data_IF_777514749148
#
_entry.id   IF_777514749148
#
_cell.length_a   1.000
_cell.length_b   1.000
_cell.length_c   1.000
_cell.angle_alpha   90.00
_cell.angle_beta   90.00
_cell.angle_gamma   90.00
#
_symmetry.space_group_name_H-M   'P 1'
#
loop_
_entity.id
_entity.type
_entity.pdbx_description
1 polymer ?
#
# COMPACT_ATOMS: atom_id res chain seq x y z
N UNK A 1 -19.15 23.03 3.41
CA UNK A 1 -17.89 24.25 3.99
C UNK A 1 -16.81 23.44 3.76
N UNK A 2 -16.33 23.78 2.39
CA UNK A 2 -14.92 23.28 2.22
C UNK A 2 -13.56 23.64 3.16
N UNK A 3 -13.43 23.09 3.54
CA UNK A 3 -12.28 23.36 4.34
C UNK A 3 -11.07 23.19 3.45
N UNK A 4 -10.68 24.62 3.45
CA UNK A 4 -9.48 24.87 2.54
C UNK A 4 -7.98 24.07 3.09
N UNK A 5 -7.51 22.42 2.84
CA UNK A 5 -7.17 22.23 2.79
C UNK A 5 -5.06 21.94 2.93
N UNK A 6 -5.34 23.36 3.13
CA UNK A 6 -3.19 23.59 2.47
C UNK A 6 -2.38 22.88 3.39
N UNK A 7 -1.43 21.37 2.68
CA UNK A 7 -1.34 20.21 3.20
C UNK A 7 0.36 20.61 2.63
N UNK A 8 1.25 20.39 3.17
CA UNK A 8 2.80 20.23 2.93
C UNK A 8 3.13 18.35 2.87
N UNK A 9 2.19 18.01 3.65
CA UNK A 9 2.68 15.93 3.55
C UNK A 9 0.86 15.61 3.33
N UNK A 10 0.71 14.40 2.56
CA UNK A 10 -0.20 13.71 2.64
C UNK A 10 0.73 12.38 3.18
N UNK A 11 -0.14 11.80 3.96
CA UNK A 11 0.15 11.08 4.90
C UNK A 11 -1.08 9.74 4.89
N UNK A 12 -0.97 8.18 4.87
CA UNK A 12 -1.70 7.22 4.83
C UNK A 12 -1.46 6.56 6.64
N UNK A 13 -2.72 6.50 7.04
CA UNK A 13 -2.52 5.93 8.55
C UNK A 13 -2.52 4.49 8.71
N UNK A 14 -1.65 4.56 9.73
CA UNK A 14 -0.86 3.23 9.96
C UNK A 14 -1.67 2.53 11.14
N UNK A 15 -2.92 1.66 11.04
CA UNK A 15 -3.39 0.76 12.24
C UNK A 15 -2.81 -0.40 12.30
N UNK A 16 -1.43 -0.30 13.95
CA UNK A 16 -1.01 -1.72 13.98
C UNK A 16 -1.79 -2.45 14.70
N UNK A 17 -1.88 -3.82 14.15
CA UNK A 17 -2.08 -5.06 14.87
C UNK A 17 -1.07 -5.79 15.65
N UNK A 18 -1.52 -6.01 16.76
CA UNK A 18 -0.59 -6.93 17.46
C UNK A 18 -2.16 -7.99 18.16
N UNK A 19 -1.41 -9.23 18.30
CA UNK A 19 -2.22 -10.03 19.06
C UNK A 19 -2.52 -10.27 20.49
N UNK A 20 -1.76 -8.76 20.93
CA UNK A 20 -2.10 -8.53 22.47
C UNK A 20 -3.48 -7.31 22.64
N UNK A 21 -4.83 -8.12 23.00
CA UNK A 21 -5.37 -7.46 23.36
C UNK A 21 -6.37 -6.59 22.93
N UNK A 22 -7.24 -7.15 21.53
CA UNK A 22 -8.85 -6.87 22.28
C UNK A 22 -9.83 -7.92 21.36
N UNK A 23 -10.13 -8.71 22.57
CA UNK A 23 -10.80 -9.63 22.56
C UNK A 23 -12.67 -8.71 22.73
N UNK A 24 -13.27 -9.50 21.04
CA UNK A 24 -14.77 -9.69 21.54
C UNK A 24 -15.19 -10.05 20.35
N UNK A 25 -15.71 -11.34 19.99
CA UNK A 25 -16.31 -12.18 18.59
C UNK A 25 -17.33 -11.60 17.82
N UNK A 26 -17.02 -11.73 16.50
CA UNK A 26 -18.48 -12.30 15.22
C UNK A 26 -17.37 -12.54 14.02
N UNK A 27 -17.92 -13.99 13.67
CA UNK A 27 -17.60 -14.69 12.75
C UNK A 27 -17.97 -14.69 11.38
N UNK A 28 -17.03 -15.17 10.65
CA UNK A 28 -17.80 -15.54 9.38
C UNK A 28 -16.78 -15.55 7.80
N UNK A 29 -15.80 -16.87 7.46
CA UNK A 29 -15.96 -17.29 6.54
C UNK A 29 -14.60 -17.28 5.17
N UNK A 30 -13.63 -18.32 5.27
CA UNK A 30 -12.88 -19.16 4.46
C UNK A 30 -12.10 -18.06 3.15
N UNK A 31 -10.98 -18.64 2.93
CA UNK A 31 -10.84 -19.85 2.15
C UNK A 31 -9.21 -20.80 2.48
N UNK A 32 -9.52 -22.10 3.36
CA UNK A 32 -7.68 -22.88 3.09
C UNK A 32 -8.23 -23.12 1.81
N UNK A 33 -7.23 -23.09 0.94
CA UNK A 33 -6.57 -24.14 0.05
C UNK A 33 -6.86 -25.74 0.12
N UNK A 34 -7.48 -26.33 0.09
CA UNK A 34 -7.20 -27.34 -0.15
C UNK A 34 -6.79 -28.47 -1.43
N UNK A 35 -5.63 -28.42 -1.60
CA UNK A 35 -4.85 -29.34 -2.79
C UNK A 35 -6.22 -30.70 -2.52
N UNK A 36 -6.69 -30.98 -3.77
CA UNK A 36 -6.70 -32.43 -3.92
C UNK A 36 -6.13 -33.14 -5.14
N UNK A 37 -5.28 -33.48 -5.25
CA UNK A 37 -4.97 -34.26 -6.58
C UNK A 37 -5.94 -35.21 -7.15
N UNK A 38 -6.06 -35.29 -8.02
CA UNK A 38 -5.88 -36.73 -8.76
C UNK A 38 -6.32 -36.46 -10.43
N UNK A 39 -5.24 -37.27 -11.32
CA UNK A 39 -5.19 -37.68 -12.29
C UNK A 39 -5.88 -37.15 -13.82
N UNK A 40 -5.09 -37.26 -14.64
CA UNK A 40 -5.07 -37.08 -16.22
C UNK A 40 -6.73 -37.28 -16.80
N UNK A 41 -7.62 -36.49 -17.36
CA UNK A 41 -8.47 -36.49 -18.32
C UNK A 41 -8.87 -35.41 -19.22
N UNK A 42 -8.79 -35.75 -20.26
CA UNK A 42 -8.75 -34.74 -21.84
C UNK A 42 -10.36 -33.88 -21.41
N UNK A 43 -10.19 -32.74 -21.97
CA UNK A 43 -10.90 -31.80 -22.49
C UNK A 43 -11.83 -31.29 -21.82
N UNK A 44 -12.31 -30.07 -21.36
CA UNK A 44 -13.37 -29.18 -20.96
C UNK A 44 -12.76 -27.59 -20.06
N UNK A 45 -12.57 -26.54 -20.62
CA UNK A 45 -11.74 -25.27 -20.38
C UNK A 45 -12.61 -25.23 -18.83
N UNK A 46 -12.27 -25.10 -17.62
CA UNK A 46 -13.04 -25.15 -16.54
C UNK A 46 -13.48 -23.60 -16.46
N UNK A 47 -14.58 -23.15 -16.72
CA UNK A 47 -14.82 -21.61 -15.99
C UNK A 47 -14.89 -21.50 -14.80
N UNK A 48 -13.98 -20.76 -14.45
CA UNK A 48 -14.31 -20.47 -12.52
C UNK A 48 -14.99 -19.20 -12.57
N UNK A 49 -15.42 -18.52 -11.45
CA UNK A 49 -15.93 -17.33 -11.00
C UNK A 49 -15.34 -16.94 -9.78
N UNK A 50 -14.89 -15.57 -9.82
CA UNK A 50 -13.87 -15.31 -8.46
C UNK A 50 -14.50 -14.06 -8.07
N UNK A 51 -14.48 -13.56 -7.03
CA UNK A 51 -14.98 -12.12 -6.52
C UNK A 51 -13.71 -11.46 -6.32
N UNK A 52 -13.12 -10.38 -7.37
CA UNK A 52 -12.21 -9.69 -6.96
C UNK A 52 -12.17 -8.57 -5.98
N UNK A 53 -11.67 -8.11 -5.07
CA UNK A 53 -12.09 -6.75 -4.37
C UNK A 53 -11.52 -5.67 -5.11
N UNK A 54 -12.29 -4.64 -5.59
CA UNK A 54 -12.16 -3.13 -6.07
C UNK A 54 -12.54 -2.36 -4.88
N UNK A 55 -12.38 -1.30 -4.79
CA UNK A 55 -13.36 -0.70 -4.25
C UNK A 55 -14.48 0.39 -4.99
N UNK A 56 -15.49 0.37 -4.97
CA UNK A 56 -16.34 1.05 -5.65
C UNK A 56 -16.09 2.64 -6.44
N UNK A 57 -15.32 3.56 -5.77
CA UNK A 57 -14.65 4.69 -6.32
C UNK A 57 -13.85 4.47 -7.32
N UNK A 58 -13.69 3.23 -7.85
CA UNK A 58 -12.87 3.00 -8.88
C UNK A 58 -13.85 2.29 -9.84
N UNK A 59 -15.01 2.35 -9.72
CA UNK A 59 -16.36 1.16 -10.36
C UNK A 59 -16.34 2.09 -12.11
N UNK A 60 -16.58 3.54 -11.66
CA UNK A 60 -16.73 4.44 -12.34
C UNK A 60 -15.93 4.46 -13.77
N UNK A 61 -14.28 4.33 -13.28
CA UNK A 61 -13.11 4.21 -14.13
C UNK A 61 -13.17 2.97 -15.03
N UNK A 62 -13.13 1.71 -14.70
CA UNK A 62 -13.37 0.72 -15.00
C UNK A 62 -14.34 0.75 -16.26
N UNK A 63 -15.53 0.74 -16.34
CA UNK A 63 -16.61 0.98 -16.76
C UNK A 63 -15.99 1.81 -18.41
N UNK A 64 -15.27 2.99 -17.85
CA UNK A 64 -15.19 4.20 -18.65
C UNK A 64 -16.67 4.49 -19.38
N UNK A 65 -16.03 5.61 -20.50
CA UNK A 65 -16.84 6.52 -21.02
C UNK A 65 -17.70 5.43 -22.24
N UNK A 66 -18.90 5.89 -21.89
CA UNK A 66 -20.00 4.73 -22.89
C UNK A 66 -19.30 3.27 -22.69
N UNK A 67 -19.09 2.54 -21.52
CA UNK A 67 -18.43 1.30 -21.60
C UNK A 67 -17.33 1.05 -22.23
N UNK A 68 -16.12 1.63 -22.69
CA UNK A 68 -15.22 1.11 -23.90
C UNK A 68 -14.15 0.79 -23.14
N UNK A 69 -13.72 0.97 -21.42
CA UNK A 69 -12.53 0.59 -20.79
C UNK A 69 -12.79 -0.92 -20.26
N UNK A 70 -14.50 -0.89 -19.95
CA UNK A 70 -14.51 -2.60 -19.61
C UNK A 70 -15.05 -3.70 -20.86
N UNK A 71 -15.31 -3.16 -22.15
CA UNK A 71 -15.19 -3.82 -23.47
C UNK A 71 -14.03 -4.12 -23.79
N UNK A 72 -12.84 -3.09 -23.36
CA UNK A 72 -11.45 -3.41 -24.14
C UNK A 72 -10.96 -4.47 -23.00
N UNK A 73 -11.02 -4.13 -21.41
CA UNK A 73 -10.73 -4.69 -20.47
C UNK A 73 -11.17 -6.35 -20.67
N UNK A 74 -12.21 -6.38 -21.47
CA UNK A 74 -12.93 -7.75 -21.72
C UNK A 74 -12.21 -8.57 -22.80
N UNK A 75 -11.89 -7.70 -23.48
CA UNK A 75 -11.53 -7.78 -25.15
C UNK A 75 -10.30 -8.53 -24.82
N UNK A 76 -9.31 -7.77 -23.90
CA UNK A 76 -7.50 -8.54 -23.81
C UNK A 76 -7.17 -9.45 -23.19
N UNK A 77 -8.30 -9.73 -21.76
CA UNK A 77 -8.15 -10.47 -21.46
C UNK A 77 -8.98 -12.31 -20.98
N UNK A 78 -10.03 -12.07 -22.35
CA UNK A 78 -10.94 -12.83 -22.28
C UNK A 78 -11.66 -13.21 -21.07
N UNK A 79 -11.90 -12.62 -20.58
CA UNK A 79 -12.86 -12.87 -19.14
C UNK A 79 -14.08 -11.64 -19.14
N UNK A 80 -14.85 -12.45 -18.83
CA UNK A 80 -16.33 -12.11 -18.06
C UNK A 80 -16.10 -10.89 -17.33
N UNK A 81 -15.88 -9.95 -17.05
CA UNK A 81 -15.89 -8.93 -16.34
C UNK A 81 -17.12 -8.47 -15.61
N UNK A 82 -17.80 -8.02 -14.33
CA UNK A 82 -19.39 -7.73 -14.15
C UNK A 82 -19.37 -6.59 -12.86
N UNK A 83 -19.45 -5.52 -13.28
CA UNK A 83 -19.74 -4.81 -11.75
C UNK A 83 -20.70 -4.50 -11.04
N UNK A 84 -20.99 -4.89 -9.52
CA UNK A 84 -22.08 -4.91 -8.43
C UNK A 84 -21.92 -3.65 -7.89
N UNK A 85 -22.87 -2.47 -8.55
CA UNK A 85 -22.35 -1.46 -8.61
C UNK A 85 -22.87 -0.87 -7.12
N UNK A 86 -22.90 -1.19 -6.23
CA UNK A 86 -22.67 -0.77 -4.52
C UNK A 86 -21.99 -1.49 -3.70
N UNK A 87 -20.91 -2.46 -4.37
CA UNK A 87 -20.06 -3.59 -3.81
C UNK A 87 -18.69 -3.41 -3.87
N UNK A 88 -17.54 -3.40 -2.70
CA UNK A 88 -16.27 -3.28 -3.46
C UNK A 88 -15.52 -4.20 -3.68
N UNK A 89 -16.13 -4.93 -4.88
CA UNK A 89 -16.19 -6.15 -5.49
C UNK A 89 -16.29 -5.98 -6.84
N UNK A 90 -15.53 -6.83 -8.04
CA UNK A 90 -15.94 -7.07 -9.34
C UNK A 90 -16.26 -8.38 -9.81
N UNK A 91 -16.85 -9.09 -10.07
CA UNK A 91 -17.09 -10.65 -10.33
C UNK A 91 -16.37 -10.74 -11.64
N UNK A 92 -15.43 -11.63 -11.77
CA UNK A 92 -14.52 -12.29 -13.15
C UNK A 92 -14.96 -13.54 -13.40
N UNK A 93 -15.15 -13.79 -14.40
CA UNK A 93 -15.35 -14.96 -14.63
C UNK A 93 -14.62 -15.42 -16.31
N UNK A 94 -14.13 -16.44 -16.11
CA UNK A 94 -13.22 -17.32 -17.47
C UNK A 94 -12.32 -18.47 -16.96
N UNK A 95 -11.68 -18.70 -17.86
CA UNK A 95 -10.50 -19.43 -17.61
C UNK A 95 -9.65 -18.77 -16.40
N UNK A 96 -8.20 -19.94 -15.68
CA UNK A 96 -7.64 -18.97 -14.30
C UNK A 96 -7.01 -18.51 -15.26
N UNK A 97 -5.97 -18.38 -16.88
CA UNK A 97 -5.14 -17.57 -16.84
C UNK A 97 -6.19 -16.36 -17.41
N UNK A 98 -7.02 -16.50 -17.81
CA UNK A 98 -8.51 -15.06 -18.33
C UNK A 98 -8.27 -14.56 -16.85
N UNK A 99 -8.93 -15.10 -16.15
CA UNK A 99 -9.07 -14.72 -14.46
C UNK A 99 -7.84 -13.26 -13.70
N UNK A 100 -6.59 -14.22 -14.08
CA UNK A 100 -5.48 -13.45 -13.49
C UNK A 100 -4.89 -12.49 -14.59
N UNK A 101 -5.02 -12.79 -15.74
CA UNK A 101 -5.21 -11.42 -16.44
C UNK A 101 -5.71 -10.27 -16.24
N UNK A 102 -7.17 -10.74 -16.28
CA UNK A 102 -7.96 -9.40 -15.43
C UNK A 102 -7.75 -8.80 -14.37
N UNK A 103 -7.02 -9.70 -13.42
CA UNK A 103 -7.04 -9.08 -11.97
C UNK A 103 -5.98 -7.99 -12.25
N UNK A 104 -4.50 -8.60 -13.07
CA UNK A 104 -3.87 -7.66 -13.37
C UNK A 104 -4.07 -6.65 -14.09
N UNK A 105 -4.62 -6.66 -14.86
CA UNK A 105 -5.55 -5.08 -15.65
C UNK A 105 -5.75 -4.61 -14.78
N UNK A 106 -6.96 -4.93 -14.25
CA UNK A 106 -7.42 -4.00 -12.89
C UNK A 106 -6.50 -3.73 -11.99
N UNK A 107 -5.76 -4.20 -11.39
CA UNK A 107 -5.25 -3.03 -10.69
C UNK A 107 -4.54 -2.46 -11.59
N UNK A 108 -3.52 -2.49 -12.88
CA UNK A 108 -2.55 -1.39 -13.10
C UNK A 108 -3.81 -0.10 -13.44
N UNK A 109 -5.14 -0.47 -13.88
CA UNK A 109 -5.99 0.59 -14.01
C UNK A 109 -6.44 1.48 -12.63
N UNK A 110 -6.75 0.42 -11.58
CA UNK A 110 -6.87 0.97 -10.53
C UNK A 110 -5.62 2.05 -10.15
N UNK A 111 -4.23 1.68 -10.39
CA UNK A 111 -3.54 2.10 -10.17
C UNK A 111 -2.92 3.46 -10.71
N UNK A 112 -3.64 3.77 -12.19
CA UNK A 112 -3.26 4.44 -13.43
C UNK A 112 -4.42 5.70 -12.98
N UNK A 113 -5.76 5.16 -12.73
CA UNK A 113 -6.57 5.53 -12.26
C UNK A 113 -6.48 6.69 -10.58
N UNK A 114 -5.87 6.41 -9.74
CA UNK A 114 -5.58 6.92 -8.80
C UNK A 114 -4.38 7.86 -9.04
N UNK A 115 -3.34 7.40 -9.79
CA UNK A 115 -2.20 8.58 -9.92
C UNK A 115 -2.38 9.31 -10.70
N UNK A 116 -3.62 9.32 -11.60
CA UNK A 116 -3.73 10.82 -12.15
C UNK A 116 -4.95 11.07 -11.74
N UNK A 117 -5.92 11.06 -10.81
CA UNK A 117 -6.71 11.78 -9.98
C UNK A 117 -5.85 12.25 -9.61
N UNK A 118 -5.07 12.07 -8.60
CA UNK A 118 -4.20 12.85 -7.85
C UNK A 118 -3.40 14.09 -8.73
N UNK A 119 -2.33 13.79 -9.81
CA UNK A 119 -2.17 14.28 -10.45
C UNK A 119 -3.30 15.53 -11.04
N UNK A 120 -4.42 15.21 -11.04
CA UNK A 120 -4.90 16.39 -11.90
C UNK A 120 -5.57 17.80 -10.75
N UNK A 121 -5.18 17.07 -9.63
CA UNK A 121 -5.48 18.05 -8.45
C UNK A 121 -4.89 19.64 -8.42
N UNK A 122 -5.27 20.60 -8.28
CA UNK A 122 -4.84 21.89 -8.66
C UNK A 122 -3.45 21.83 -7.75
N UNK A 123 -2.22 22.38 -7.76
CA UNK A 123 -0.83 22.70 -7.50
C UNK A 123 -0.04 21.53 -7.13
N UNK A 124 -0.66 20.27 -7.39
CA UNK A 124 0.12 18.90 -7.25
C UNK A 124 1.00 18.93 -8.31
N UNK A 125 2.09 18.33 -8.05
CA UNK A 125 3.54 18.79 -8.61
C UNK A 125 3.80 16.87 -8.72
N UNK A 126 3.75 16.35 -9.53
CA UNK A 126 4.40 14.66 -9.61
C UNK A 126 5.87 14.56 -8.92
N UNK A 127 6.91 15.92 -8.88
CA UNK A 127 8.17 15.25 -7.62
C UNK A 127 7.42 15.40 -6.53
N UNK A 128 6.12 15.94 -6.13
CA UNK A 128 6.28 15.80 -4.35
C UNK A 128 5.24 14.49 -4.11
N UNK A 129 5.06 13.24 -5.31
CA UNK A 129 4.68 12.41 -4.62
C UNK A 129 5.89 11.06 -4.67
N UNK A 130 5.60 10.60 -3.10
CA UNK A 130 6.50 9.40 -3.17
C UNK A 130 6.57 8.15 -4.02
N UNK A 131 7.67 8.10 -4.37
CA UNK A 131 8.15 6.61 -5.32
C UNK A 131 7.69 5.28 -4.65
N UNK A 132 6.77 4.81 -4.85
CA UNK A 132 6.72 3.51 -4.22
C UNK A 132 7.91 2.41 -3.57
N UNK A 133 9.54 2.62 -4.17
CA UNK A 133 10.20 2.39 -3.94
C UNK A 133 10.72 2.95 -2.38
N UNK A 134 10.70 4.01 -1.75
CA UNK A 134 10.95 5.16 -0.46
C UNK A 134 8.99 4.97 0.38
N UNK A 135 8.08 4.28 0.23
CA UNK A 135 7.40 3.52 1.16
C UNK A 135 8.26 3.03 2.39
N UNK A 136 7.72 3.80 3.24
CA UNK A 136 8.31 2.85 4.48
C UNK A 136 7.37 3.73 5.86
N UNK A 137 7.63 3.21 6.92
CA UNK A 137 6.96 3.46 8.08
C UNK A 137 8.27 3.54 8.87
N UNK A 138 8.99 5.24 9.65
CA UNK A 138 9.82 5.46 10.51
C UNK A 138 9.28 5.15 12.10
N UNK A 139 9.92 4.34 12.59
CA UNK A 139 9.73 3.50 13.66
C UNK A 139 10.21 4.61 14.85
N UNK A 140 11.47 5.29 14.53
CA UNK A 140 12.95 5.97 15.21
C UNK A 140 13.36 6.85 13.99
N UNK A 141 14.01 8.05 14.84
CA UNK A 141 15.44 8.72 13.96
C UNK A 141 16.20 8.80 14.89
N UNK A 142 17.40 8.41 14.46
CA UNK A 142 18.87 8.57 15.50
C UNK A 142 19.99 9.55 14.50
N UNK A 143 20.64 10.31 15.41
CA UNK A 143 21.93 11.19 15.08
C UNK A 143 23.03 10.23 15.03
N UNK A 144 23.41 9.47 14.28
CA UNK A 144 24.90 9.16 13.95
C UNK A 144 25.87 10.24 13.61
N UNK A 145 26.93 10.45 14.24
CA UNK A 145 27.71 12.01 13.45
C UNK A 145 28.88 11.34 12.73
N UNK A 146 29.64 10.44 13.32
CA UNK A 146 30.72 9.80 13.06
C UNK A 146 30.44 8.15 12.09
N UNK A 147 31.25 7.64 11.62
CA UNK A 147 31.04 6.46 10.61
C UNK A 147 31.20 5.35 11.74
N UNK A 148 32.12 5.27 12.62
CA UNK A 148 32.20 4.09 13.71
C UNK A 148 30.22 4.05 14.28
N UNK A 149 29.65 5.42 14.63
CA UNK A 149 28.34 5.27 15.03
C UNK A 149 27.58 4.51 14.45
N UNK A 150 27.29 4.53 13.24
CA UNK A 150 26.89 3.73 12.01
C UNK A 150 27.71 1.96 12.25
N UNK A 151 28.42 1.74 12.66
CA UNK A 151 28.76 0.46 12.35
C UNK A 151 28.41 0.10 14.05
N UNK A 152 28.39 0.53 14.87
CA UNK A 152 27.92 0.31 16.06
C UNK A 152 26.45 0.14 16.37
N UNK A 153 25.91 1.22 15.55
CA UNK A 153 24.13 0.78 15.11
C UNK A 153 23.83 -0.28 14.64
N UNK A 154 24.45 -0.51 13.77
CA UNK A 154 24.37 -1.75 12.93
C UNK A 154 24.41 -3.05 13.52
N UNK A 155 25.53 -2.97 14.40
CA UNK A 155 25.72 -4.17 15.31
C UNK A 155 24.57 -4.65 16.32
N UNK A 156 24.65 -3.30 17.07
CA UNK A 156 22.92 -3.30 17.72
C UNK A 156 21.66 -3.55 17.39
N UNK A 157 21.86 -3.53 16.16
CA UNK A 157 20.57 -4.01 15.30
C UNK A 157 20.56 -5.34 14.80
N UNK A 158 21.55 -5.78 14.65
CA UNK A 158 21.88 -7.27 14.13
C UNK A 158 21.99 -8.35 15.80
N UNK A 159 22.26 -7.41 16.37
CA UNK A 159 22.83 -8.60 17.99
C UNK A 159 21.65 -8.23 18.86
N UNK A 160 20.89 -7.18 18.93
CA UNK A 160 20.00 -6.99 20.48
C UNK A 160 18.47 -6.90 20.04
N UNK A 161 18.49 -5.70 18.70
CA UNK A 161 17.27 -6.09 17.80
C UNK A 161 16.59 -6.99 17.98
N UNK A 162 16.80 -8.23 17.02
CA UNK A 162 16.31 -9.48 17.21
C UNK A 162 15.46 -10.11 18.31
N UNK A 163 16.30 -9.46 19.96
CA UNK A 163 15.60 -10.43 21.06
C UNK A 163 14.24 -9.44 21.44
N UNK A 164 14.62 -8.22 21.47
CA UNK A 164 13.45 -6.78 21.24
C UNK A 164 12.44 -7.33 20.32
N UNK A 165 12.52 -7.40 18.93
CA UNK A 165 11.71 -7.99 18.27
C UNK A 165 10.76 -9.42 18.30
N UNK A 166 11.73 -9.95 18.56
CA UNK A 166 10.97 -11.34 19.49
C UNK A 166 10.50 -11.51 20.58
N UNK A 167 10.66 -10.53 21.87
CA UNK A 167 9.98 -10.13 22.75
C UNK A 167 8.64 -9.41 22.97
N UNK A 168 8.46 -8.44 22.16
CA UNK A 168 7.29 -7.83 21.22
C UNK A 168 6.54 -8.30 20.68
N UNK A 169 6.61 -9.44 19.78
CA UNK A 169 5.87 -10.06 18.33
C UNK A 169 5.94 -11.40 19.06
N UNK A 170 6.53 -12.13 19.58
CA UNK A 170 6.95 -13.82 20.41
C UNK A 170 6.19 -14.51 18.90
N UNK A 171 7.19 -14.41 18.37
CA UNK A 171 7.71 -15.25 17.32
C UNK A 171 6.22 -14.80 15.87
N UNK A 172 5.43 -13.98 15.91
CA UNK A 172 3.98 -13.75 14.87
C UNK A 172 4.23 -12.64 14.28
N UNK A 173 4.05 -13.18 13.09
CA UNK A 173 4.41 -11.84 11.82
C UNK A 173 3.40 -10.77 12.14
N UNK A 174 3.96 -9.29 12.09
CA UNK A 174 3.88 -7.83 12.20
C UNK A 174 2.70 -7.37 11.12
N UNK A 175 1.71 -7.52 11.11
CA UNK A 175 0.51 -6.95 10.01
C UNK A 175 -0.15 -5.54 10.28
N UNK A 176 -0.10 -4.58 9.41
CA UNK A 176 -0.40 -3.32 9.59
C UNK A 176 -1.62 -2.85 8.98
N UNK A 177 -2.93 -2.50 9.16
CA UNK A 177 -3.74 -2.01 8.00
C UNK A 177 -3.23 -0.79 8.03
N UNK A 178 -3.01 -0.35 6.37
CA UNK A 178 -3.25 0.93 5.67
C UNK A 178 -4.47 1.43 5.59
N UNK A 179 -4.59 2.94 6.05
CA UNK A 179 -6.02 3.38 6.01
C UNK A 179 -6.10 4.88 6.26
N UNK A 180 -7.19 5.48 5.69
CA UNK A 180 -7.13 6.96 5.82
C UNK A 180 -6.35 7.74 5.13
N UNK A 181 -6.44 8.76 3.91
CA UNK A 181 -5.74 9.51 3.61
C UNK A 181 -5.80 10.87 4.54
N UNK A 182 -4.64 11.52 5.40
CA UNK A 182 -5.00 13.17 5.96
C UNK A 182 -4.12 13.74 6.03
N UNK A 183 -3.38 15.15 5.63
CA UNK A 183 -2.99 16.11 6.33
C UNK A 183 -1.88 15.52 7.44
N UNK A 184 -0.68 15.65 7.16
CA UNK A 184 0.06 15.96 8.64
C UNK A 184 -0.09 17.20 9.73
N UNK A 185 -0.44 16.54 10.33
CA UNK A 185 -0.55 17.98 11.62
C UNK A 185 1.07 18.33 12.21
N UNK A 186 1.22 19.65 13.08
CA UNK A 186 1.83 20.60 13.14
C UNK A 186 2.28 19.46 14.59
N UNK A 187 1.80 19.26 15.52
CA UNK A 187 1.90 18.30 16.56
C UNK A 187 1.61 17.10 16.56
N UNK A 188 1.91 16.31 15.81
CA UNK A 188 1.48 14.58 15.84
C UNK A 188 1.86 14.34 17.31
N UNK A 189 1.19 13.70 18.47
CA UNK A 189 1.34 13.09 19.33
C UNK A 189 1.52 11.47 18.13
N UNK A 190 2.80 11.35 18.69
CA UNK A 190 3.74 10.58 17.75
C UNK A 190 2.38 9.52 17.06
N UNK A 191 1.94 9.33 15.91
CA UNK A 191 1.37 8.56 15.24
C UNK A 191 2.04 8.04 13.85
N UNK A 192 1.83 6.69 14.16
CA UNK A 192 2.63 5.43 13.01
C UNK A 192 1.79 6.50 11.44
N UNK A 193 2.44 6.62 10.30
CA UNK A 193 2.47 6.73 9.46
C UNK A 193 3.02 6.82 8.36
N UNK A 194 2.43 6.62 6.65
CA UNK A 194 3.39 6.51 5.62
C UNK A 194 3.27 7.74 4.80
N UNK A 195 4.16 8.05 4.94
CA UNK A 195 4.12 9.50 3.92
C UNK A 195 3.65 9.14 2.01
N UNK A 196 2.55 9.78 1.81
CA UNK A 196 2.54 9.19 0.31
C UNK A 196 2.53 10.46 -0.51
N UNK A 197 2.74 11.70 -0.03
CA UNK A 197 2.77 13.12 -0.76
C UNK A 197 3.68 13.82 0.22
N UNK A 198 5.18 14.38 -0.35
CA UNK A 198 5.89 15.47 0.64
C UNK A 198 6.04 16.67 -0.40
N UNK A 199 5.85 17.56 0.41
CA UNK A 199 6.37 18.91 -1.12
C UNK A 199 7.93 19.84 -0.67
N UNK A 200 8.35 18.57 0.48
CA UNK A 200 9.73 18.78 0.47
C UNK A 200 10.68 18.50 -0.59
N UNK A 201 10.06 17.22 -1.74
CA UNK A 201 10.58 16.79 -2.86
C UNK A 201 10.00 17.51 -3.87
N UNK A 202 9.46 18.47 -3.87
CA UNK A 202 9.05 19.42 -4.87
C UNK A 202 10.41 19.89 -6.09
N UNK A 203 10.25 19.62 -7.26
CA UNK A 203 11.34 19.56 -8.08
C UNK A 203 11.10 20.85 -9.21
N UNK A 204 11.56 22.02 -9.55
CA UNK A 204 13.20 22.21 -8.77
C UNK A 204 12.70 22.74 -7.60
N UNK A 205 14.23 22.73 -6.67
CA UNK A 205 13.77 22.64 -5.32
C UNK A 205 13.67 24.41 -5.48
N UNK A 206 12.51 24.73 -4.52
CA UNK A 206 12.46 25.74 -4.29
C UNK A 206 13.14 26.80 -3.21
N UNK A 207 13.37 28.05 -3.02
CA UNK A 207 13.83 28.52 -1.87
C UNK A 207 12.90 28.49 -0.36
N UNK A 208 11.85 28.13 -0.65
CA UNK A 208 11.35 28.11 0.60
C UNK A 208 10.08 27.01 -0.05
N UNK A 209 10.06 26.13 1.13
CA UNK A 209 8.97 25.45 1.03
C UNK A 209 6.97 26.04 1.10
N UNK A 210 6.36 25.49 0.19
CA UNK A 210 5.00 25.75 0.37
C UNK A 210 3.92 24.64 0.12
N UNK A 211 3.26 24.90 0.46
CA UNK A 211 1.85 23.80 0.77
C UNK A 211 1.24 23.83 -0.41
N UNK A 212 0.13 22.79 -0.88
CA UNK A 212 -0.85 22.51 -2.01
C UNK A 212 -2.12 22.34 -1.56
N UNK A 213 -3.18 22.40 -2.17
CA UNK A 213 -4.81 22.31 -1.79
C UNK A 213 -4.98 20.94 -1.81
N UNK A 214 -4.76 20.05 -0.70
CA UNK A 214 -5.15 18.36 -0.98
C UNK A 214 -6.73 18.07 -0.66
N UNK A 215 -7.84 19.10 -0.85
CA UNK A 215 -9.56 18.89 -0.32
C UNK A 215 -9.60 18.45 -1.60
N UNK A 216 -9.38 17.77 -2.20
CA UNK A 216 -10.24 17.51 -3.69
C UNK A 216 -9.48 15.77 -3.33
N UNK A 217 -8.03 15.35 -3.34
CA UNK A 217 -7.68 14.26 -2.80
C UNK A 217 -7.94 13.37 -1.69
N UNK A 218 -8.65 14.81 -0.50
CA UNK A 218 -9.36 14.07 0.87
C UNK A 218 -10.53 13.61 0.65
N UNK A 219 -11.28 14.66 0.33
CA UNK A 219 -12.89 14.11 -0.44
C UNK A 219 -13.04 12.94 -1.27
N UNK A 220 -12.41 12.60 -2.08
CA UNK A 220 -12.66 11.35 -2.72
C UNK A 220 -11.93 10.21 -2.21
N UNK A 221 -10.30 10.31 -1.66
CA UNK A 221 -9.66 9.18 -1.20
C UNK A 221 -9.20 9.07 0.34
N UNK A 222 -9.49 10.14 0.91
CA UNK A 222 -9.38 10.35 2.29
C UNK A 222 -9.86 8.94 3.09
N UNK A 223 -11.35 8.86 2.77
CA UNK A 223 -11.95 7.47 3.76
C UNK A 223 -10.74 6.06 2.71
N UNK A 224 -10.25 6.31 2.11
CA UNK A 224 -9.59 4.87 1.49
C UNK A 224 -9.06 3.52 2.60
N UNK A 225 -9.46 2.70 2.29
CA UNK A 225 -8.68 1.72 2.72
C UNK A 225 -7.89 0.92 1.65
N UNK A 226 -6.28 1.53 2.04
CA UNK A 226 -5.89 1.17 1.03
C UNK A 226 -5.12 -0.79 1.14
N UNK A 227 -5.36 -1.09 2.42
CA UNK A 227 -5.27 -2.77 2.96
C UNK A 227 -4.37 -2.97 3.70
N UNK A 228 -4.03 -3.99 3.23
CA UNK A 228 -3.22 -4.54 4.66
C UNK A 228 -1.72 -5.50 4.22
N UNK A 229 -1.14 -4.73 5.22
CA UNK A 229 0.53 -5.08 4.24
C UNK A 229 1.02 -5.79 5.79
N UNK A 230 1.90 -6.73 5.33
CA UNK A 230 2.45 -7.36 6.11
C UNK A 230 3.83 -7.06 6.15
N UNK A 231 4.71 -6.52 7.37
CA UNK A 231 6.15 -6.02 7.23
C UNK A 231 7.07 -7.35 7.61
N UNK A 232 8.24 -7.56 6.31
CA UNK A 232 9.04 -8.33 6.60
C UNK A 232 10.56 -7.98 7.27
N UNK A 233 10.74 -6.67 7.16
CA UNK A 233 11.66 -6.72 7.50
C UNK A 233 11.67 -4.91 8.77
N UNK A 234 13.25 -4.64 9.44
CA UNK A 234 12.95 -3.59 9.97
C UNK A 234 14.81 -3.33 9.56
N UNK A 235 14.55 -2.10 8.97
CA UNK A 235 16.05 -1.42 8.22
C UNK A 235 16.84 0.11 8.96
N UNK A 236 18.02 -0.06 9.50
CA UNK A 236 18.61 1.27 9.20
C UNK A 236 19.00 1.96 8.25
N UNK A 237 18.02 2.99 7.91
CA UNK A 237 18.31 4.02 6.95
C UNK A 237 19.03 4.90 6.76
N UNK A 238 19.97 5.15 5.95
CA UNK A 238 20.46 6.43 5.81
C UNK A 238 19.76 7.69 5.71
N UNK A 239 19.44 8.67 6.22
CA UNK A 239 18.64 10.00 6.04
C UNK A 239 18.65 10.73 4.59
N UNK A 240 17.79 10.58 3.98
CA UNK A 240 18.22 11.13 2.77
C UNK A 240 18.22 10.28 1.33
N UNK A 241 17.67 10.41 0.55
CA UNK A 241 17.10 9.87 -1.01
C UNK A 241 18.34 9.79 -1.70
N UNK A 242 19.65 9.19 -1.12
CA UNK A 242 21.24 9.26 -2.10
C UNK A 242 21.06 8.27 -2.77
N UNK A 243 20.45 7.40 -2.98
CA UNK A 243 20.48 6.03 -3.71
C UNK A 243 20.22 6.16 -4.85
N UNK A 244 20.18 5.08 -6.12
CA UNK A 244 19.94 5.02 -7.23
C UNK A 244 18.52 5.32 -7.53
N UNK A 245 18.00 6.40 -8.46
CA UNK A 245 16.85 6.64 -8.68
C UNK A 245 16.04 7.10 -7.36
N UNK A 246 16.67 8.01 -6.85
CA UNK A 246 16.74 8.80 -5.34
C UNK A 246 15.90 7.59 -4.27
N UNK A 247 16.54 6.85 -4.14
CA UNK A 247 16.00 5.86 -2.92
C UNK A 247 16.91 5.67 -1.99
N UNK A 248 16.25 5.55 -0.81
CA UNK A 248 17.38 5.25 0.82
C UNK A 248 17.93 4.44 0.52
N UNK A 249 19.26 4.43 1.33
CA UNK A 249 20.21 3.48 1.28
C UNK A 249 20.28 2.85 2.65
N UNK A 250 19.53 1.33 2.55
CA UNK A 250 19.79 0.59 3.83
C UNK A 250 21.50 0.79 4.27
N UNK A 251 21.44 0.81 5.55
CA UNK A 251 23.28 0.36 6.26
C UNK A 251 23.01 -0.77 7.04
N UNK A 252 21.86 -1.49 7.33
CA UNK A 252 21.54 -2.64 8.07
C UNK A 252 20.07 -3.06 7.98
N UNK A 253 19.81 -4.41 8.67
CA UNK A 253 18.86 -4.44 8.42
C UNK A 253 18.45 -6.29 9.19
N UNK A 254 17.37 -6.73 9.85
CA UNK A 254 17.36 -7.60 10.38
C UNK A 254 15.68 -7.56 10.02
N UNK A 255 15.41 -9.31 9.42
CA UNK A 255 13.91 -9.77 9.39
C UNK A 255 13.32 -9.74 10.67
N UNK A 256 11.57 -9.64 10.15
CA UNK A 256 10.89 -9.53 11.05
C UNK A 256 10.44 -11.19 10.99
N UNK A 257 9.40 -11.54 11.97
CA UNK A 257 9.31 -12.96 12.13
C UNK A 257 7.90 -13.27 10.72
N UNK A 258 8.22 -14.50 10.29
CA UNK A 258 7.48 -14.90 9.12
C UNK A 258 6.50 -16.08 9.74
N UNK A 259 4.96 -16.48 9.18
CA UNK A 259 4.54 -17.57 9.27
C UNK A 259 5.60 -18.65 9.25
N UNK A 260 5.41 -19.43 9.63
CA UNK A 260 6.26 -21.13 9.49
C UNK A 260 5.82 -21.44 8.35
N UNK A 261 6.36 -21.92 7.16
CA UNK A 261 5.73 -22.32 6.45
C UNK A 261 5.16 -24.14 6.87
N UNK A 262 3.85 -24.66 7.11
CA UNK A 262 3.82 -25.49 7.52
C UNK A 262 3.44 -26.23 6.01
#
# INVERSE_FOLDING_TARGET
>A
MTSNANAKNVIANVKVRTNYHTATICTGARQQQVATQNDVGEGLEEFHTCNYPVKNVFHGYIIGKRGHTINELRKMTGAQIVLLGHKDTVVIKGSLKAIDEAKHALDDLVKKTFQRSILSCEGVDPSILVSPLNLHITIGVLKLLEPCDVEDAVDFLKAECPKVVNSVLKNMPLSIDVQHLSVMQSDPGKKIHITMINTAYREPKPKHRFPFNASSILEEYGELELGRVRLDSLHLMKMGRTGPGKTYVSVGSIPLPSEAVS
#
